data_IF_251822220324
#
_entry.id   IF_251822220324
#
_cell.length_a   1.000
_cell.length_b   1.000
_cell.length_c   1.000
_cell.angle_alpha   90.00
_cell.angle_beta   90.00
_cell.angle_gamma   90.00
#
_symmetry.space_group_name_H-M   'P 1'
#
loop_
_entity.id
_entity.type
_entity.pdbx_description
1 polymer ?
#
# COMPACT_ATOMS: atom_id res chain seq x y z
N UNK A 1 -44.42 16.33 -18.55
CA UNK A 1 -44.06 14.99 -18.25
C UNK A 1 -42.86 14.15 -19.11
N UNK A 2 -42.18 14.24 -19.70
CA UNK A 2 -40.87 13.64 -20.56
C UNK A 2 -39.65 14.11 -20.84
N UNK A 3 -39.10 14.62 -19.86
CA UNK A 3 -37.34 14.96 -19.73
C UNK A 3 -36.40 14.50 -18.99
N UNK A 4 -36.92 13.93 -17.86
CA UNK A 4 -36.11 13.65 -17.23
C UNK A 4 -35.54 12.13 -16.99
N UNK A 5 -35.02 11.21 -18.27
CA UNK A 5 -34.56 10.13 -18.82
C UNK A 5 -33.42 9.57 -18.73
N UNK A 6 -32.62 10.90 -19.72
CA UNK A 6 -31.60 11.16 -20.22
C UNK A 6 -30.25 11.61 -19.75
N UNK A 7 -30.26 11.94 -18.40
CA UNK A 7 -29.15 11.91 -17.50
C UNK A 7 -27.85 10.83 -16.64
N UNK A 8 -28.49 9.92 -16.81
CA UNK A 8 -27.84 8.92 -16.22
C UNK A 8 -27.11 7.94 -17.10
N UNK A 9 -26.84 7.65 -18.54
CA UNK A 9 -25.94 7.20 -19.31
C UNK A 9 -24.83 8.31 -19.84
N UNK A 10 -25.19 9.47 -19.00
CA UNK A 10 -23.49 10.37 -19.46
C UNK A 10 -22.56 10.24 -18.40
N UNK A 11 -23.19 10.23 -17.07
CA UNK A 11 -22.52 9.93 -16.11
C UNK A 11 -21.96 8.21 -16.25
N UNK A 12 -22.64 6.94 -16.92
CA UNK A 12 -21.71 5.81 -16.95
C UNK A 12 -20.78 6.21 -18.27
N UNK A 13 -21.15 7.12 -19.24
CA UNK A 13 -20.20 6.57 -20.11
C UNK A 13 -18.99 7.58 -20.05
N UNK A 14 -18.76 8.65 -19.09
CA UNK A 14 -17.59 9.28 -18.51
C UNK A 14 -16.74 8.21 -17.76
N UNK A 15 -17.43 7.39 -17.37
CA UNK A 15 -16.72 6.57 -16.32
C UNK A 15 -16.16 5.23 -16.76
N UNK A 16 -16.81 4.87 -17.56
CA UNK A 16 -16.46 3.99 -18.90
C UNK A 16 -14.78 4.64 -19.58
N UNK A 17 -15.14 5.81 -19.76
CA UNK A 17 -13.90 6.47 -20.56
C UNK A 17 -12.54 6.63 -19.52
N UNK A 18 -13.32 6.52 -18.32
CA UNK A 18 -11.60 7.10 -16.93
C UNK A 18 -11.14 5.68 -17.00
N UNK A 19 -12.29 4.56 -17.15
CA UNK A 19 -11.48 3.02 -17.24
C UNK A 19 -10.71 2.87 -18.08
N UNK A 20 -10.94 3.23 -19.44
CA UNK A 20 -10.21 2.68 -20.63
C UNK A 20 -8.82 3.46 -21.02
N UNK A 21 -8.90 4.21 -20.31
CA UNK A 21 -7.89 5.67 -20.28
C UNK A 21 -6.47 5.36 -19.82
N UNK A 22 -6.71 3.41 -18.88
CA UNK A 22 -5.27 3.18 -18.07
C UNK A 22 -4.62 1.68 -18.96
N UNK A 23 -5.19 1.42 -19.99
CA UNK A 23 -4.89 0.11 -20.88
C UNK A 23 -3.34 0.59 -21.13
N UNK A 24 -2.12 1.07 -19.98
CA UNK A 24 -0.83 1.34 -20.61
C UNK A 24 -0.25 0.28 -20.69
N UNK A 25 0.65 0.03 -21.65
CA UNK A 25 1.95 -1.28 -21.53
C UNK A 25 2.63 -0.92 -20.40
N UNK A 26 2.94 -2.17 -19.69
CA UNK A 26 3.08 -2.78 -18.46
C UNK A 26 4.32 -2.76 -18.20
N UNK A 27 4.45 -1.57 -18.51
CA UNK A 27 5.29 -0.25 -17.68
C UNK A 27 5.03 -0.45 -16.03
N UNK A 28 6.21 -0.65 -14.93
CA UNK A 28 5.65 -0.17 -13.49
C UNK A 28 5.50 0.88 -13.18
N UNK A 29 3.99 1.39 -12.51
CA UNK A 29 3.85 2.94 -12.66
C UNK A 29 4.97 3.05 -11.21
N UNK A 30 5.49 4.25 -10.87
CA UNK A 30 5.90 4.83 -10.18
C UNK A 30 5.72 4.59 -8.56
N UNK A 31 4.41 4.56 -8.32
CA UNK A 31 3.95 3.81 -6.98
C UNK A 31 3.12 2.82 -6.75
N UNK A 32 4.41 1.86 -7.39
CA UNK A 32 3.88 0.35 -7.87
C UNK A 32 5.01 -0.21 -6.30
N UNK A 33 4.23 -1.08 -5.54
CA UNK A 33 5.10 -1.76 -4.83
C UNK A 33 5.96 -2.47 -4.98
N UNK A 34 7.42 -2.14 -4.61
CA UNK A 34 8.92 -3.42 -4.36
C UNK A 34 9.10 -3.39 -3.54
N UNK A 35 8.55 -4.46 -2.81
CA UNK A 35 8.74 -4.99 -1.56
C UNK A 35 10.14 -5.57 -1.61
N UNK A 36 10.38 -6.55 -2.54
CA UNK A 36 11.88 -6.88 -2.49
C UNK A 36 13.52 -6.39 -2.46
N UNK A 37 12.43 -4.71 -2.20
CA UNK A 37 13.64 -3.77 -2.44
C UNK A 37 14.18 -3.82 -0.49
N UNK A 38 13.06 -3.81 0.18
CA UNK A 38 13.19 -4.01 1.16
C UNK A 38 13.53 -5.00 2.01
N UNK A 39 15.16 -5.51 1.90
CA UNK A 39 15.51 -6.04 2.24
C UNK A 39 16.86 -6.23 2.83
N UNK A 40 17.52 -7.12 3.78
CA UNK A 40 18.95 -6.48 4.34
C UNK A 40 19.89 -8.21 4.00
N UNK A 41 21.26 -7.76 4.16
CA UNK A 41 21.90 -9.07 4.20
C UNK A 41 23.39 -9.03 4.66
N UNK A 42 24.02 -10.35 5.29
CA UNK A 42 25.02 -10.15 5.34
C UNK A 42 26.40 -10.34 4.71
N UNK A 43 27.33 -9.29 4.39
CA UNK A 43 28.15 -9.74 3.52
C UNK A 43 29.57 -10.44 4.11
N UNK A 44 29.51 -11.30 5.01
CA UNK A 44 30.41 -12.18 5.58
C UNK A 44 30.57 -13.09 4.34
N UNK A 45 31.96 -13.54 4.31
CA UNK A 45 32.36 -14.70 3.12
C UNK A 45 32.45 -15.92 4.13
N UNK A 46 31.80 -16.71 3.64
CA UNK A 46 31.28 -17.89 4.06
C UNK A 46 32.92 -18.73 3.81
N UNK A 47 33.46 -19.02 5.55
CA UNK A 47 34.57 -19.46 5.66
C UNK A 47 34.56 -20.82 6.21
N UNK A 48 34.76 -21.59 5.70
CA UNK A 48 34.48 -23.35 6.12
C UNK A 48 33.54 -23.96 7.53
N UNK A 49 32.66 -24.35 7.53
CA UNK A 49 32.21 -24.77 9.06
C UNK A 49 31.31 -23.75 10.05
N UNK A 50 31.18 -22.99 9.63
CA UNK A 50 30.56 -22.10 10.22
C UNK A 50 30.17 -20.46 9.73
N UNK A 51 28.75 -20.56 10.36
CA UNK A 51 28.33 -18.80 9.54
C UNK A 51 28.99 -17.83 11.11
N UNK A 52 30.20 -17.46 11.07
CA UNK A 52 30.65 -16.65 11.96
C UNK A 52 29.94 -14.78 11.31
N UNK A 53 28.79 -14.54 11.70
CA UNK A 53 28.38 -13.14 11.01
C UNK A 53 29.06 -11.94 11.84
N UNK A 54 29.57 -11.34 11.49
CA UNK A 54 30.17 -10.02 11.27
C UNK A 54 29.60 -9.00 11.19
N UNK A 55 29.04 -8.34 12.62
CA UNK A 55 28.25 -7.31 12.41
C UNK A 55 28.50 -5.83 12.10
N UNK A 56 29.46 -5.65 11.42
CA UNK A 56 30.10 -4.74 10.75
C UNK A 56 29.75 -5.04 9.21
N UNK A 57 29.32 -5.70 8.91
CA UNK A 57 28.93 -6.35 7.33
C UNK A 57 27.74 -6.29 6.83
N UNK A 58 26.73 -5.99 7.48
CA UNK A 58 25.54 -5.95 7.45
C UNK A 58 25.24 -4.85 6.06
N UNK A 59 24.57 -5.20 5.32
CA UNK A 59 24.28 -4.50 4.23
C UNK A 59 22.48 -4.39 4.32
N UNK A 60 22.06 -2.78 4.33
CA UNK A 60 20.71 -2.75 4.03
C UNK A 60 20.57 -2.34 2.02
N UNK A 61 19.76 -2.03 1.76
CA UNK A 61 19.38 -1.48 0.42
C UNK A 61 19.11 -2.27 -0.40
N UNK A 62 18.18 -3.56 -0.97
CA UNK A 62 17.97 -4.17 -1.81
C UNK A 62 19.33 -4.34 -2.47
N UNK A 63 19.63 -5.46 -2.78
CA UNK A 63 20.66 -6.37 -3.61
C UNK A 63 20.61 -7.57 -3.36
N UNK A 64 20.31 -8.57 -2.32
CA UNK A 64 20.50 -9.67 -1.94
C UNK A 64 20.27 -9.88 -3.15
N UNK A 65 21.62 -11.14 -3.31
CA UNK A 65 21.67 -11.60 -4.75
C UNK A 65 22.41 -10.91 -5.61
N UNK A 66 22.66 -9.47 -5.52
CA UNK A 66 23.61 -9.07 -6.63
C UNK A 66 25.24 -8.77 -5.65
N UNK A 67 25.43 -9.58 -5.23
CA UNK A 67 26.80 -9.67 -4.81
C UNK A 67 27.44 -10.70 -5.54
N UNK A 68 27.50 -10.40 -6.92
CA UNK A 68 28.23 -10.96 -8.01
C UNK A 68 29.70 -10.80 -7.69
N UNK A 69 30.22 -10.80 -6.92
CA UNK A 69 31.26 -11.23 -6.05
C UNK A 69 31.21 -12.70 -5.55
N UNK A 70 29.94 -13.37 -6.77
CA UNK A 70 30.12 -14.83 -7.11
C UNK A 70 31.42 -15.04 -7.86
N UNK A 71 32.48 -15.02 -6.99
CA UNK A 71 33.78 -15.35 -7.23
C UNK A 71 33.64 -16.88 -7.66
N UNK A 72 34.04 -17.11 -8.60
CA UNK A 72 34.19 -18.63 -9.50
C UNK A 72 34.57 -19.87 -8.20
N UNK A 73 33.55 -20.14 -7.44
CA UNK A 73 34.61 -21.27 -7.00
C UNK A 73 32.92 -21.66 -5.73
N UNK A 74 31.50 -21.34 -5.98
CA UNK A 74 30.62 -21.95 -5.30
C UNK A 74 29.98 -21.73 -4.23
N UNK A 75 30.40 -20.40 -3.92
CA UNK A 75 29.99 -19.47 -2.46
C UNK A 75 28.48 -19.39 -2.51
N UNK A 76 27.99 -19.95 -1.53
CA UNK A 76 26.92 -19.71 -0.67
C UNK A 76 26.28 -18.38 -0.96
N UNK A 77 24.79 -17.89 -1.97
CA UNK A 77 24.84 -16.37 -1.81
C UNK A 77 24.45 -16.31 -0.01
N UNK A 78 24.67 -15.18 -0.14
CA UNK A 78 24.10 -13.99 0.94
C UNK A 78 22.63 -14.46 1.56
N UNK A 79 22.53 -14.94 2.97
CA UNK A 79 21.03 -15.33 2.66
C UNK A 79 20.13 -13.46 3.34
N UNK A 80 19.40 -13.53 2.37
CA UNK A 80 18.58 -12.55 2.77
C UNK A 80 17.28 -11.86 3.77
N UNK A 81 16.93 -11.19 4.30
CA UNK A 81 15.98 -10.85 5.40
C UNK A 81 15.36 -9.58 5.06
N UNK A 82 13.69 -10.03 5.68
CA UNK A 82 12.99 -8.70 5.74
C UNK A 82 13.32 -7.01 6.57
N UNK A 83 13.46 -6.47 6.25
CA UNK A 83 13.60 -4.91 6.66
C UNK A 83 12.07 -4.69 6.97
N UNK A 84 11.77 -5.01 8.18
CA UNK A 84 10.84 -4.61 9.26
C UNK A 84 10.48 -3.26 9.34
N UNK A 85 11.94 -2.65 9.52
CA UNK A 85 11.78 -1.28 9.91
C UNK A 85 11.49 -0.45 8.77
N UNK A 86 12.04 -0.57 7.82
CA UNK A 86 11.13 0.51 6.57
C UNK A 86 10.12 -0.27 5.89
N UNK A 87 9.44 -2.18 6.76
CA UNK A 87 8.60 -2.00 6.25
C UNK A 87 7.46 -1.50 6.98
N UNK A 88 7.47 -1.16 8.07
CA UNK A 88 6.81 -0.66 9.13
C UNK A 88 6.11 0.78 8.95
N UNK A 89 7.40 2.07 8.18
CA UNK A 89 7.36 3.23 7.68
C UNK A 89 6.38 2.97 6.49
N UNK A 90 6.48 2.03 5.53
CA UNK A 90 5.87 1.83 3.94
C UNK A 90 4.59 1.92 4.53
N UNK A 91 3.67 0.92 5.12
CA UNK A 91 3.01 0.73 6.28
C UNK A 91 1.66 1.50 6.68
N UNK A 92 2.58 2.52 7.60
CA UNK A 92 2.37 3.39 8.54
C UNK A 92 1.58 4.65 7.26
N UNK A 93 2.79 5.22 6.12
CA UNK A 93 2.71 6.24 5.71
C UNK A 93 1.10 5.71 4.40
N UNK A 94 1.42 5.01 3.78
CA UNK A 94 0.34 4.15 2.68
C UNK A 94 -1.15 3.67 3.75
N UNK A 95 -1.19 3.35 5.09
CA UNK A 95 -2.13 2.99 5.44
C UNK A 95 -2.98 4.46 5.40
N UNK A 96 -2.37 5.36 5.82
CA UNK A 96 -2.77 6.78 6.06
C UNK A 96 -3.98 7.76 4.86
N UNK A 97 -2.66 7.23 3.58
CA UNK A 97 -2.84 7.59 2.34
C UNK A 97 -4.27 7.51 2.02
N UNK A 98 -4.56 5.56 1.93
CA UNK A 98 -5.64 5.04 1.83
C UNK A 98 -6.70 4.95 3.14
N UNK A 99 -6.28 5.89 4.03
CA UNK A 99 -7.80 5.84 4.74
C UNK A 99 -8.44 6.68 4.50
N UNK A 100 -10.48 6.30 4.96
CA UNK A 100 -11.42 6.46 4.30
C UNK A 100 -11.44 8.29 5.02
N UNK A 101 -12.03 9.36 3.66
CA UNK A 101 -11.52 10.41 4.17
C UNK A 101 -13.69 10.61 4.93
N UNK A 102 -13.43 11.95 5.01
CA UNK A 102 -15.00 12.41 6.41
C UNK A 102 -15.70 12.56 4.92
N UNK A 103 -15.32 13.49 3.87
CA UNK A 103 -15.97 14.34 3.20
C UNK A 103 -17.54 14.94 3.12
N UNK A 104 -17.76 14.70 4.42
CA UNK A 104 -19.61 14.89 4.51
C UNK A 104 -19.57 15.34 6.28
N UNK A 105 -20.60 16.46 6.17
CA UNK A 105 -21.01 16.70 7.47
C UNK A 105 -21.56 15.51 8.58
N UNK A 106 -21.80 15.82 9.35
CA UNK A 106 -22.61 15.16 10.73
C UNK A 106 -23.66 13.92 10.43
N UNK A 107 -24.56 15.51 9.43
CA UNK A 107 -25.83 15.07 9.25
C UNK A 107 -25.82 14.27 8.07
N UNK A 108 -26.98 12.74 8.28
CA UNK A 108 -27.21 12.09 7.38
C UNK A 108 -28.09 12.98 6.01
N UNK A 109 -28.32 11.84 4.84
CA UNK A 109 -29.09 12.12 3.98
C UNK A 109 -30.44 12.19 3.87
N UNK A 110 -31.18 11.47 5.09
CA UNK A 110 -32.30 11.19 5.57
C UNK A 110 -32.67 9.75 4.93
N UNK A 111 -33.87 9.09 5.06
CA UNK A 111 -34.56 8.15 4.31
C UNK A 111 -34.86 7.76 3.13
N UNK A 112 -34.97 8.98 2.39
CA UNK A 112 -34.88 8.92 1.27
C UNK A 112 -33.52 9.29 0.18
N UNK A 113 -32.58 9.54 1.17
CA UNK A 113 -32.02 10.43 0.27
C UNK A 113 -30.65 9.72 -0.14
N UNK A 114 -29.97 10.29 -1.06
CA UNK A 114 -28.29 9.09 -1.53
C UNK A 114 -27.98 10.44 -2.12
N UNK A 115 -26.57 9.87 -2.52
CA UNK A 115 -25.28 10.74 -3.12
C UNK A 115 -24.63 9.90 -4.03
N UNK A 116 -24.02 10.36 -4.80
CA UNK A 116 -22.91 9.60 -5.56
C UNK A 116 -22.23 11.21 -5.65
N UNK A 117 -20.69 10.99 -4.81
CA UNK A 117 -19.30 11.92 -5.17
C UNK A 117 -18.27 11.38 -5.73
N UNK A 118 -17.43 12.29 -6.45
CA UNK A 118 -15.95 11.78 -6.56
C UNK A 118 -15.24 12.51 -6.23
N UNK A 119 -14.02 12.11 -5.20
CA UNK A 119 -13.10 12.59 -4.43
C UNK A 119 -11.78 12.40 -4.88
N UNK A 120 -11.06 13.83 -4.43
CA UNK A 120 -10.01 13.62 -4.78
C UNK A 120 -9.13 14.11 -3.58
N UNK A 121 -7.91 13.19 -2.89
CA UNK A 121 -7.05 13.10 -1.57
C UNK A 121 -5.82 13.39 -2.25
N UNK A 122 -5.18 14.29 -1.39
CA UNK A 122 -3.51 14.73 -1.41
C UNK A 122 -3.34 13.96 -0.02
N UNK A 123 -2.53 13.29 0.39
CA UNK A 123 -1.72 13.20 1.56
C UNK A 123 0.18 13.20 1.40
N UNK A 124 0.23 14.22 2.00
CA UNK A 124 1.54 14.59 2.63
C UNK A 124 2.95 12.70 2.48
N UNK A 125 3.71 13.00 2.01
CA UNK A 125 4.89 11.66 2.41
C UNK A 125 5.91 12.15 2.56
N UNK A 126 6.65 11.24 3.36
CA UNK A 126 8.40 11.78 3.93
C UNK A 126 9.05 10.99 2.62
N UNK A 127 8.96 11.66 2.02
CA UNK A 127 9.92 11.23 0.39
C UNK A 127 11.48 10.91 1.07
N UNK A 128 11.95 11.46 1.66
CA UNK A 128 13.26 11.43 2.05
C UNK A 128 13.94 9.76 2.88
N UNK A 129 12.14 9.64 3.51
CA UNK A 129 11.94 8.15 4.02
C UNK A 129 12.64 6.57 2.97
N UNK A 130 13.48 5.96 3.50
CA UNK A 130 13.89 4.53 2.38
C UNK A 130 12.79 3.50 2.47
N UNK A 131 11.93 4.12 3.02
CA UNK A 131 10.53 3.34 3.29
C UNK A 131 10.03 3.43 1.75
N UNK A 132 10.22 4.57 1.08
CA UNK A 132 9.17 4.94 -0.22
C UNK A 132 10.54 5.07 -1.29
N UNK A 133 11.36 5.57 -1.08
CA UNK A 133 12.50 5.40 -2.26
C UNK A 133 13.12 3.99 -2.08
N UNK A 134 12.42 2.93 -1.50
CA UNK A 134 12.85 1.66 -2.04
C UNK A 134 11.61 0.81 -2.09
N UNK A 135 10.86 0.64 -0.93
CA UNK A 135 9.47 0.16 -1.18
C UNK A 135 8.86 0.48 -2.74
N UNK A 136 9.05 1.19 -3.19
CA UNK A 136 8.31 1.89 -4.69
C UNK A 136 9.08 2.15 -5.96
N UNK A 137 8.56 1.57 -7.08
CA UNK A 137 9.28 1.28 -8.26
C UNK A 137 10.35 2.43 -8.56
N UNK A 138 9.15 3.42 -8.37
CA UNK A 138 9.82 4.73 -8.54
C UNK A 138 9.92 5.67 -10.08
N UNK A 139 10.18 6.37 -10.55
CA UNK A 139 10.29 7.34 -11.36
C UNK A 139 11.58 6.64 -12.24
N UNK A 140 11.09 6.14 -13.70
CA UNK A 140 12.68 6.01 -14.81
C UNK A 140 13.40 6.73 -15.26
N UNK A 141 13.93 7.43 -14.08
CA UNK A 141 15.15 9.01 -14.40
C UNK A 141 16.42 8.47 -14.52
N UNK A 142 16.92 6.92 -14.27
CA UNK A 142 17.72 5.99 -14.40
C UNK A 142 18.36 4.62 -15.02
N UNK A 143 17.96 4.18 -16.33
CA UNK A 143 17.81 2.74 -16.80
C UNK A 143 18.66 3.00 -18.24
N UNK A 144 19.58 4.35 -18.21
CA UNK A 144 20.38 4.22 -19.51
C UNK A 144 22.14 4.39 -19.10
N UNK A 145 22.78 2.85 -18.71
CA UNK A 145 23.91 2.62 -19.20
C UNK A 145 24.52 2.40 -18.28
N UNK A 146 24.73 2.11 -16.92
CA UNK A 146 25.68 1.81 -16.19
C UNK A 146 25.20 0.81 -14.90
N UNK A 147 24.37 -0.42 -15.61
CA UNK A 147 24.55 -1.40 -14.61
C UNK A 147 24.37 -1.47 -13.26
N UNK A 148 23.81 -0.15 -12.79
CA UNK A 148 23.92 -0.02 -10.94
C UNK A 148 22.57 0.43 -10.96
N UNK A 149 21.85 -0.43 -10.26
CA UNK A 149 19.94 -0.30 -9.63
C UNK A 149 20.22 1.31 -9.57
N UNK A 150 19.42 1.97 -10.57
CA UNK A 150 19.11 3.62 -10.05
C UNK A 150 18.14 3.45 -8.72
N UNK A 151 19.27 3.99 -7.72
CA UNK A 151 18.02 3.80 -6.54
C UNK A 151 17.39 5.44 -6.78
N UNK A 152 16.45 5.90 -6.59
CA UNK A 152 16.14 6.92 -6.39
C UNK A 152 16.33 7.95 -5.27
N UNK A 153 16.85 9.01 -5.67
CA UNK A 153 17.44 10.00 -4.55
C UNK A 153 16.13 10.71 -3.75
N UNK A 154 14.97 10.46 -4.54
CA UNK A 154 13.94 10.87 -3.36
C UNK A 154 12.78 10.06 -3.52
N UNK A 155 11.62 10.21 -3.31
CA UNK A 155 10.31 9.41 -3.16
C UNK A 155 9.44 10.37 -3.30
N UNK A 156 8.13 10.05 -3.98
CA UNK A 156 6.99 11.12 -4.02
C UNK A 156 6.95 11.85 -3.28
N UNK A 157 6.43 12.84 -2.99
CA UNK A 157 6.13 13.74 -1.50
C UNK A 157 4.83 14.09 -1.56
N UNK A 158 4.19 13.49 -2.03
CA UNK A 158 2.68 13.60 -2.42
C UNK A 158 1.61 12.08 -2.94
N UNK A 159 1.02 11.48 -1.98
CA UNK A 159 -0.18 10.47 -2.37
C UNK A 159 -1.00 10.72 -2.90
N UNK A 160 -1.24 10.81 -4.25
CA UNK A 160 -2.23 11.42 -4.79
C UNK A 160 -3.72 10.15 -5.10
N UNK A 161 -5.05 10.26 -4.32
CA UNK A 161 -6.33 9.01 -4.15
C UNK A 161 -7.02 9.58 -4.97
N UNK A 162 -8.25 8.90 -5.61
CA UNK A 162 -9.11 9.20 -6.77
C UNK A 162 -10.07 8.38 -5.64
N UNK A 163 -11.28 8.95 -5.49
CA UNK A 163 -12.28 7.81 -4.98
C UNK A 163 -14.09 8.28 -5.74
N UNK A 164 -14.46 7.25 -5.64
CA UNK A 164 -15.61 7.35 -6.18
C UNK A 164 -16.51 6.67 -4.77
N UNK A 165 -17.25 7.86 -4.42
CA UNK A 165 -18.13 7.83 -2.71
C UNK A 165 -19.51 7.52 -3.47
N UNK A 166 -20.39 6.52 -3.01
CA UNK A 166 -21.88 6.49 -3.53
C UNK A 166 -22.67 6.18 -1.47
N UNK A 167 -23.24 6.84 -0.97
CA UNK A 167 -23.69 7.22 0.30
C UNK A 167 -25.72 6.85 0.32
N UNK A 168 -26.14 5.89 1.24
CA UNK A 168 -27.53 5.97 1.52
C UNK A 168 -28.19 5.72 2.96
N UNK A 169 -28.98 7.26 2.77
CA UNK A 169 -29.70 7.65 4.13
C UNK A 169 -30.47 6.22 4.03
N UNK A 170 -30.51 6.11 5.23
CA UNK A 170 -31.23 5.02 6.07
C UNK A 170 -32.64 5.56 7.43
N UNK A 171 -33.60 4.44 7.51
CA UNK A 171 -34.48 5.04 8.94
C UNK A 171 -33.29 5.10 10.18
N UNK A 172 -33.81 6.33 11.01
CA UNK A 172 -33.42 6.40 12.40
C UNK A 172 -32.02 7.07 12.37
N UNK A 173 -31.70 7.85 11.21
CA UNK A 173 -30.36 8.57 11.08
C UNK A 173 -29.34 7.37 11.02
N UNK A 174 -29.55 6.88 10.38
CA UNK A 174 -28.23 5.74 9.88
C UNK A 174 -27.92 5.91 8.85
N UNK A 175 -26.65 6.21 7.77
CA UNK A 175 -26.24 6.34 6.61
C UNK A 175 -25.43 5.36 6.28
N UNK A 176 -25.47 4.51 4.95
CA UNK A 176 -24.41 3.05 4.38
C UNK A 176 -23.66 3.75 3.55
N UNK A 177 -22.94 4.20 3.20
CA UNK A 177 -21.36 4.13 2.21
C UNK A 177 -21.34 3.16 1.73
N UNK A 178 -20.18 3.50 0.45
CA UNK A 178 -19.80 2.12 -0.41
C UNK A 178 -18.44 3.29 -1.04
N UNK A 179 -17.33 2.89 -1.36
CA UNK A 179 -16.00 3.73 -2.01
C UNK A 179 -15.16 2.85 -2.76
N UNK A 180 -14.98 2.95 -3.97
CA UNK A 180 -13.70 2.45 -4.51
C UNK A 180 -12.40 3.47 -4.41
N UNK A 181 -11.13 3.17 -4.55
CA UNK A 181 -10.37 4.17 -4.69
C UNK A 181 -9.57 3.70 -5.28
N UNK A 182 -8.55 4.58 -6.01
CA UNK A 182 -7.54 3.93 -6.93
C UNK A 182 -6.36 5.19 -6.21
N UNK A 183 -5.07 4.48 -6.08
CA UNK A 183 -3.86 5.30 -5.84
C UNK A 183 -3.43 6.03 -7.30
N UNK A 184 -3.04 7.13 -7.62
CA UNK A 184 -2.35 7.62 -9.15
C UNK A 184 -1.07 7.13 -8.73
N UNK A 185 -0.38 6.85 -10.03
CA UNK A 185 0.56 6.03 -10.46
C UNK A 185 0.85 5.24 -9.97
N UNK A 186 -0.31 4.21 -9.54
CA UNK A 186 0.14 2.48 -9.14
C UNK A 186 -0.81 1.61 -9.55
N UNK A 187 -0.77 0.78 -9.57
CA UNK A 187 -2.43 -0.16 -9.74
C UNK A 187 -2.71 -0.78 -8.51
N UNK A 188 -2.49 0.00 -7.52
CA UNK A 188 -3.04 -0.09 -5.91
C UNK A 188 -4.74 0.66 -6.04
N UNK A 189 -5.42 -0.47 -6.04
CA UNK A 189 -7.00 -0.10 -5.42
C UNK A 189 -7.45 -0.61 -4.50
N UNK A 190 -8.53 0.29 -4.13
CA UNK A 190 -9.06 -0.03 -2.68
C UNK A 190 -10.81 0.34 -2.75
N UNK A 191 -11.31 -0.85 -2.08
CA UNK A 191 -12.72 -1.00 -1.38
C UNK A 191 -12.85 -0.99 -0.32
N UNK A 192 -14.34 0.34 0.03
CA UNK A 192 -14.23 0.51 1.42
C UNK A 192 -15.82 0.68 1.64
N UNK A 193 -16.33 0.29 2.92
CA UNK A 193 -17.39 0.51 3.43
C UNK A 193 -17.68 1.65 4.67
N UNK A 194 -18.54 2.23 4.72
CA UNK A 194 -18.93 2.83 6.01
C UNK A 194 -19.92 2.71 6.84
N UNK A 195 -20.50 3.03 8.36
CA UNK A 195 -22.06 3.08 8.41
C UNK A 195 -21.29 4.59 9.47
N UNK A 196 -22.14 5.04 9.55
CA UNK A 196 -22.70 6.67 9.77
C UNK A 196 -23.38 6.48 10.94
N UNK A 197 -24.18 7.15 11.86
CA UNK A 197 -25.43 7.41 12.61
C UNK A 197 -25.31 8.78 13.27
N UNK A 198 -26.04 9.06 12.73
CA UNK A 198 -26.29 10.36 13.34
C UNK A 198 -26.81 10.91 14.87
N UNK A 199 -26.40 11.32 15.87
CA UNK A 199 -27.68 11.09 17.12
C UNK A 199 -28.77 11.92 17.07
N UNK A 200 -28.75 12.80 16.80
CA UNK A 200 -29.78 14.02 16.78
C UNK A 200 -30.54 14.10 15.67
N UNK A 201 -30.64 13.58 14.65
CA UNK A 201 -31.52 13.88 13.32
C UNK A 201 -32.73 13.11 13.85
N UNK A 202 -33.70 14.06 13.40
CA UNK A 202 -35.14 13.32 13.49
C UNK A 202 -35.64 13.79 15.23
N UNK A 203 -34.83 14.16 15.90
CA UNK A 203 -35.57 14.38 17.24
C UNK A 203 -35.46 15.75 17.74
N UNK A 204 -35.61 16.55 16.75
CA UNK A 204 -35.12 17.92 17.38
C UNK A 204 -36.76 19.04 16.93
N UNK A 205 -37.40 18.50 17.03
CA UNK A 205 -38.15 19.92 17.77
C UNK A 205 -37.93 20.36 18.67
N UNK A 206 -37.15 21.51 18.14
CA UNK A 206 -36.79 22.26 20.29
C UNK A 206 -35.67 23.17 20.40
N UNK A 207 -34.71 21.97 19.50
CA UNK A 207 -33.01 21.95 19.83
C UNK A 207 -32.61 22.56 18.82
N UNK A 208 -33.15 23.39 17.98
CA UNK A 208 -31.98 24.00 16.84
C UNK A 208 -30.75 25.18 17.08
N UNK A 209 -30.57 24.27 18.46
CA UNK A 209 -29.42 25.41 18.52
C UNK A 209 -27.65 24.61 18.56
N UNK A 210 -28.20 23.46 19.10
CA UNK A 210 -27.02 22.58 18.94
C UNK A 210 -26.99 22.22 17.90
N UNK A 211 -25.46 22.00 17.66
CA UNK A 211 -24.66 21.18 16.91
C UNK A 211 -25.05 19.77 15.88
N UNK A 212 -24.94 19.11 15.22
CA UNK A 212 -25.76 17.94 14.50
C UNK A 212 -24.10 16.65 15.01
N UNK A 213 -24.50 15.96 15.85
CA UNK A 213 -23.46 15.15 16.16
C UNK A 213 -23.78 13.64 15.53
N UNK A 214 -22.25 12.88 14.84
CA UNK A 214 -22.26 11.69 14.19
C UNK A 214 -21.16 11.16 15.12
N UNK A 215 -21.46 9.70 14.64
CA UNK A 215 -20.71 8.85 14.97
C UNK A 215 -20.23 7.61 13.48
N UNK A 216 -19.39 7.68 13.03
CA UNK A 216 -18.73 7.00 11.88
C UNK A 216 -17.66 5.61 11.77
N UNK A 217 -18.35 4.03 11.45
CA UNK A 217 -17.46 3.27 11.70
C UNK A 217 -16.88 3.07 10.18
N UNK A 218 -15.28 3.10 9.60
CA UNK A 218 -15.36 3.10 8.09
C UNK A 218 -14.14 1.84 8.45
N UNK A 219 -14.16 1.49 6.93
CA UNK A 219 -13.01 0.23 6.75
C UNK A 219 -12.40 0.16 5.30
N UNK A 220 -11.86 0.25 4.86
CA UNK A 220 -11.09 0.38 3.72
C UNK A 220 -9.98 -0.62 3.24
N UNK A 221 -9.98 -1.51 2.37
CA UNK A 221 -9.01 -2.43 2.13
C UNK A 221 -8.52 -2.51 0.80
N UNK A 222 -7.00 -2.78 0.68
CA UNK A 222 -6.56 -2.92 -0.49
C UNK A 222 -6.73 -4.16 -1.10
N UNK A 223 -7.05 -3.46 -2.56
CA UNK A 223 -6.52 -4.77 -3.75
C UNK A 223 -6.15 -5.00 -4.89
N UNK A 224 -6.04 -5.61 -5.36
CA UNK A 224 -5.21 -5.91 -6.52
C UNK A 224 -3.47 -6.05 -6.15
N UNK A 225 -3.00 -6.46 -5.00
CA UNK A 225 -1.31 -6.88 -4.61
C UNK A 225 -1.50 -7.96 -3.91
N UNK A 226 -0.50 -8.67 -4.67
CA UNK A 226 -0.02 -10.28 -3.98
C UNK A 226 0.78 -9.64 -3.11
N UNK A 227 1.88 -9.14 -2.68
CA UNK A 227 2.69 -9.00 -1.64
C UNK A 227 2.32 -8.42 -0.72
N UNK A 228 1.22 -7.41 -0.78
CA UNK A 228 1.06 -6.47 0.56
C UNK A 228 -0.74 -6.73 1.04
N UNK A 229 -1.35 -6.89 1.83
CA UNK A 229 -2.63 -6.83 2.12
C UNK A 229 -2.27 -5.69 3.40
N UNK A 230 -3.16 -4.54 2.86
CA UNK A 230 -3.51 -3.45 3.78
C UNK A 230 -4.70 -3.31 3.88
N UNK A 231 -5.21 -3.10 5.23
CA UNK A 231 -6.85 -2.81 5.60
C UNK A 231 -6.46 -1.48 6.40
N UNK A 232 -7.43 -0.71 6.50
CA UNK A 232 -7.55 0.77 7.30
C UNK A 232 -8.95 0.63 8.10
N UNK A 233 -9.22 0.73 9.05
CA UNK A 233 -10.20 0.95 10.09
C UNK A 233 -9.98 1.78 10.89
N UNK A 234 -11.47 2.81 10.61
CA UNK A 234 -11.70 3.87 10.89
C UNK A 234 -12.85 3.88 11.94
N UNK A 235 -12.58 4.89 13.12
CA UNK A 235 -13.93 5.29 13.73
C UNK A 235 -13.77 6.84 14.00
N UNK A 236 -14.28 7.89 13.74
CA UNK A 236 -14.65 8.91 13.64
C UNK A 236 -16.09 9.49 14.51
N UNK A 237 -15.86 10.64 14.94
CA UNK A 237 -16.52 11.35 15.62
C UNK A 237 -16.75 12.60 15.63
N UNK A 238 -18.13 12.91 14.85
CA UNK A 238 -17.82 14.52 14.43
C UNK A 238 -19.21 15.60 14.42
N UNK A 239 -19.11 16.33 14.43
CA UNK A 239 -19.75 17.85 14.64
C UNK A 239 -19.93 18.30 13.64
N UNK A 240 -21.26 18.67 13.06
CA UNK A 240 -21.60 19.88 12.39
C UNK A 240 -22.64 20.62 12.09
N UNK A 241 -22.78 22.08 11.53
CA UNK A 241 -24.02 23.20 11.76
C UNK A 241 -24.44 23.18 10.38
N UNK A 242 -25.32 23.14 9.94
CA UNK A 242 -25.94 24.08 8.30
C UNK A 242 -26.49 25.08 8.74
N UNK A 243 -25.70 26.18 8.18
CA UNK A 243 -26.25 27.71 7.40
C UNK A 243 -26.87 27.58 6.20
N UNK A 244 -28.17 28.21 6.42
CA UNK A 244 -28.56 28.49 4.72
C UNK A 244 -28.59 29.71 4.28
N UNK A 245 -28.05 29.88 3.36
CA UNK A 245 -27.79 31.45 2.52
C UNK A 245 -28.74 31.81 2.08
N UNK A 246 -29.61 32.81 1.61
CA UNK A 246 -30.29 33.17 0.91
C UNK A 246 -31.33 32.22 0.29
N UNK A 247 -31.89 31.28 1.48
CA UNK A 247 -33.35 30.14 1.03
C UNK A 247 -32.31 28.82 -0.04
N UNK A 248 -31.46 28.97 -1.00
CA UNK A 248 -30.65 27.86 -1.63
C UNK A 248 -29.53 27.15 -1.66
N UNK A 249 -28.90 28.10 -0.81
CA UNK A 249 -27.36 27.57 -0.54
C UNK A 249 -27.31 27.02 0.76
N UNK A 250 -26.70 26.13 1.19
CA UNK A 250 -26.42 25.48 2.51
C UNK A 250 -24.91 25.37 2.34
N UNK A 251 -24.63 26.02 3.37
CA UNK A 251 -23.36 25.78 4.11
C UNK A 251 -23.18 25.18 5.34
N UNK A 252 -22.23 23.92 5.33
CA UNK A 252 -22.02 23.23 6.64
C UNK A 252 -20.68 23.16 6.43
N UNK A 253 -19.96 23.83 7.96
CA UNK A 253 -18.96 23.41 8.40
C UNK A 253 -19.00 22.53 9.42
N UNK A 254 -18.00 21.55 9.31
CA UNK A 254 -17.66 20.51 10.14
C UNK A 254 -16.50 20.20 10.57
N UNK A 255 -16.43 19.63 11.94
CA UNK A 255 -15.31 19.03 12.49
C UNK A 255 -15.26 17.80 13.23
N UNK A 256 -14.34 17.12 13.49
CA UNK A 256 -14.43 15.71 13.76
C UNK A 256 -12.59 15.50 14.69
N UNK A 257 -12.61 14.49 15.05
CA UNK A 257 -12.08 13.37 15.55
C UNK A 257 -11.74 12.11 14.97
N UNK A 258 -10.78 11.23 14.34
CA UNK A 258 -10.74 10.31 13.59
C UNK A 258 -9.88 9.30 14.39
N UNK A 259 -10.21 8.08 14.77
CA UNK A 259 -9.02 7.40 15.22
C UNK A 259 -9.00 6.50 14.06
N UNK A 260 -7.82 5.93 13.67
CA UNK A 260 -7.50 4.98 12.78
C UNK A 260 -6.24 3.93 13.13
N UNK A 261 -6.82 2.68 12.90
CA UNK A 261 -6.16 1.29 13.03
C UNK A 261 -5.87 0.45 11.67
N UNK A 262 -4.75 0.37 11.20
CA UNK A 262 -3.91 0.47 9.85
C UNK A 262 -3.15 -1.05 9.93
N UNK A 263 -3.51 -2.23 9.37
CA UNK A 263 -3.37 -3.28 9.83
C UNK A 263 -2.53 -3.66 7.95
N UNK A 264 -1.38 -3.86 8.47
CA UNK A 264 -0.51 -4.28 7.23
C UNK A 264 0.58 -5.77 7.46
N UNK A 265 -0.09 -6.49 6.25
CA UNK A 265 0.16 -7.80 6.19
C UNK A 265 0.71 -8.41 5.00
N UNK A 266 1.78 -8.74 5.10
CA UNK A 266 2.58 -9.38 3.49
C UNK A 266 2.40 -10.71 3.43
N UNK A 267 2.14 -10.53 1.80
CA UNK A 267 2.05 -12.13 1.22
C UNK A 267 3.82 -12.64 1.22
N UNK A 268 4.19 -13.98 0.45
CA UNK A 268 5.51 -14.22 0.47
C UNK A 268 6.26 -13.35 -0.36
N UNK A 269 7.47 -12.87 -0.19
CA UNK A 269 8.31 -11.75 -1.34
C UNK A 269 9.43 -12.87 -1.99
N UNK A 270 10.14 -12.28 -2.55
CA UNK A 270 10.91 -13.19 -3.13
C UNK A 270 12.36 -11.60 -2.48
N UNK A 271 12.86 -11.93 -2.23
CA UNK A 271 13.81 -10.73 -1.87
C UNK A 271 15.29 -10.90 -3.20
N UNK A 272 15.65 -11.74 -3.51
CA UNK A 272 16.49 -11.90 -5.06
C UNK A 272 15.81 -11.82 -6.38
N UNK A 273 14.87 -11.20 -6.70
CA UNK A 273 13.73 -11.63 -8.08
C UNK A 273 14.80 -11.29 -9.06
N UNK A 274 15.20 -12.34 -9.10
CA UNK A 274 16.34 -12.60 -10.54
C UNK A 274 15.57 -12.70 -11.71
N UNK A 275 15.80 -11.81 -13.23
CA UNK A 275 14.65 -11.46 -13.70
C UNK A 275 13.96 -12.69 -14.30
N UNK A 276 12.77 -12.05 -13.97
CA UNK A 276 11.94 -13.81 -14.25
C UNK A 276 12.38 -14.29 -15.39
N UNK A 277 12.77 -15.68 -15.55
CA UNK A 277 12.27 -16.22 -16.81
C UNK A 277 11.45 -16.10 -17.68
N UNK A 278 9.91 -16.25 -16.64
CA UNK A 278 8.60 -16.14 -17.27
C UNK A 278 8.50 -14.13 -18.01
N UNK A 279 8.53 -13.22 -17.39
CA UNK A 279 8.52 -12.02 -18.12
C UNK A 279 9.78 -11.12 -19.09
N UNK A 280 10.52 -12.15 -19.27
CA UNK A 280 11.94 -11.86 -20.11
C UNK A 280 12.10 -13.04 -21.42
N UNK A 281 11.52 -13.79 -21.11
CA UNK A 281 11.45 -15.43 -22.25
C UNK A 281 10.15 -14.88 -22.75
N UNK A 282 9.40 -14.62 -23.91
CA UNK A 282 9.07 -14.52 -24.67
C UNK A 282 8.42 -15.87 -25.58
N UNK A 283 9.64 -17.24 -25.32
CA UNK A 283 9.04 -18.66 -25.64
C UNK A 283 10.12 -18.90 -24.66
N UNK A 284 9.57 -19.76 -24.11
CA UNK A 284 9.94 -20.83 -22.98
C UNK A 284 9.93 -22.11 -23.81
N UNK A 285 10.92 -22.84 -24.09
CA UNK A 285 10.99 -24.15 -23.90
C UNK A 285 11.86 -24.91 -23.34
N UNK A 286 11.47 -26.30 -23.35
CA UNK A 286 12.21 -27.57 -22.50
C UNK A 286 13.47 -27.75 -23.30
N UNK A 287 14.39 -27.69 -22.67
CA UNK A 287 15.54 -28.39 -23.24
C UNK A 287 15.94 -30.14 -22.17
N UNK A 288 16.10 -31.23 -22.86
CA UNK A 288 16.63 -31.85 -22.02
C UNK A 288 18.57 -32.10 -22.22
N UNK A 289 18.75 -31.78 -20.73
CA UNK A 289 20.33 -31.80 -20.39
C UNK A 289 20.53 -33.13 -19.93
N UNK A 290 21.90 -33.51 -19.60
CA UNK A 290 22.13 -34.55 -18.76
C UNK A 290 22.10 -34.46 -17.88
N UNK A 291 21.47 -35.27 -16.95
CA UNK A 291 21.92 -35.18 -15.78
C UNK A 291 23.25 -35.06 -14.86
N UNK A 292 23.61 -33.58 -14.30
CA UNK A 292 24.96 -33.87 -13.60
C UNK A 292 25.44 -34.74 -12.76
N UNK A 293 24.21 -35.45 -11.72
CA UNK A 293 24.41 -36.37 -10.95
C UNK A 293 25.08 -37.60 -10.88
N UNK A 294 25.43 -37.90 -10.37
CA UNK A 294 26.63 -39.56 -10.70
C UNK A 294 25.32 -40.91 -10.71
N UNK A 295 25.61 -41.43 -11.25
CA UNK A 295 25.00 -42.52 -11.42
C UNK A 295 24.15 -43.08 -10.62
N UNK A 296 25.35 -43.34 -9.55
CA UNK A 296 24.31 -43.88 -8.10
C UNK A 296 23.49 -43.03 -7.34
N UNK A 297 23.31 -41.69 -7.70
CA UNK A 297 22.59 -41.39 -7.16
C UNK A 297 20.67 -41.61 -7.15
N UNK A 298 20.02 -41.79 -6.28
CA UNK A 298 18.98 -42.10 -5.97
C UNK A 298 17.95 -41.16 -6.72
N UNK A 299 18.15 -39.88 -6.77
CA UNK A 299 17.43 -38.63 -7.44
C UNK A 299 17.90 -38.61 -9.09
N UNK A 300 18.87 -39.09 -9.45
CA UNK A 300 18.75 -39.01 -10.99
C UNK A 300 17.98 -39.48 -11.81
N UNK A 301 18.26 -38.90 -12.64
CA UNK A 301 16.96 -38.90 -13.65
C UNK A 301 16.81 -40.66 -14.19
N UNK A 302 16.08 -41.10 -14.30
CA UNK A 302 16.01 -42.56 -14.75
C UNK A 302 16.54 -42.38 -16.33
N UNK A 303 16.12 -41.53 -17.45
CA UNK A 303 16.64 -41.10 -18.25
C UNK A 303 17.97 -40.89 -18.33
N UNK A 304 18.97 -40.48 -17.83
CA UNK A 304 20.14 -39.59 -17.33
C UNK A 304 19.88 -37.78 -17.89
N UNK A 305 18.46 -37.74 -18.23
CA UNK A 305 18.54 -36.62 -18.46
C UNK A 305 17.51 -35.34 -17.88
N UNK A 306 17.76 -34.34 -17.58
CA UNK A 306 16.50 -33.57 -17.10
C UNK A 306 16.03 -32.62 -17.66
N UNK A 307 15.21 -31.68 -17.62
CA UNK A 307 14.49 -30.68 -18.44
C UNK A 307 15.14 -29.28 -17.91
N UNK A 308 15.61 -28.43 -18.86
CA UNK A 308 15.58 -27.35 -18.52
C UNK A 308 15.45 -26.22 -19.28
N UNK A 309 14.07 -25.30 -18.46
CA UNK A 309 14.11 -24.09 -19.56
C UNK A 309 14.92 -23.50 -20.12
N UNK A 310 14.94 -23.05 -21.13
CA UNK A 310 15.12 -21.94 -22.28
C UNK A 310 14.51 -20.92 -22.41
N UNK A 311 15.17 -19.87 -22.31
CA UNK A 311 14.65 -18.31 -22.53
C UNK A 311 14.91 -18.56 -24.84
N UNK A 312 14.26 -18.95 -25.44
CA UNK A 312 14.59 -18.39 -27.33
C UNK A 312 15.60 -19.58 -27.54
N UNK A 313 15.92 -19.42 -29.05
CA UNK A 313 17.02 -20.11 -29.98
C UNK A 313 18.24 -19.37 -29.31
N UNK A 314 19.16 -19.76 -28.23
CA UNK A 314 20.67 -19.22 -27.80
C UNK A 314 20.62 -18.80 -26.74
N UNK A 315 19.10 -18.72 -25.78
CA UNK A 315 19.16 -18.12 -24.72
C UNK A 315 20.27 -18.84 -23.84
N UNK A 316 20.55 -18.60 -22.43
CA UNK A 316 21.40 -18.81 -21.58
C UNK A 316 20.49 -20.28 -20.75
N UNK A 317 20.96 -21.04 -20.33
CA UNK A 317 20.12 -21.93 -19.64
C UNK A 317 20.59 -21.21 -17.97
N UNK A 318 19.46 -21.42 -17.31
CA UNK A 318 19.81 -20.66 -15.97
C UNK A 318 20.02 -22.49 -15.22
N UNK A 319 21.64 -21.73 -15.02
CA UNK A 319 21.98 -23.19 -13.71
C UNK A 319 21.50 -22.65 -12.71
N UNK A 320 21.47 -24.40 -11.87
CA UNK A 320 21.19 -23.95 -10.51
C UNK A 320 21.69 -22.97 -9.21
N UNK A 321 20.64 -22.17 -9.03
CA UNK A 321 21.56 -20.97 -8.36
C UNK A 321 22.03 -19.92 -8.78
N UNK A 322 21.66 -19.70 -9.94
CA UNK A 322 22.07 -18.68 -10.73
C UNK A 322 20.65 -18.16 -11.46
N UNK A 323 21.17 -16.22 -11.24
CA UNK A 323 20.14 -15.83 -11.90
C UNK A 323 18.83 -16.33 -12.91
N UNK A 324 17.87 -16.38 -12.78
CA UNK A 324 16.88 -16.66 -13.44
C UNK A 324 16.91 -18.40 -13.22
N UNK A 325 16.99 -19.25 -12.00
CA UNK A 325 16.32 -20.45 -11.63
C UNK A 325 14.79 -20.23 -10.78
N UNK A 326 13.98 -20.63 -11.56
CA UNK A 326 12.93 -20.52 -11.57
C UNK A 326 12.55 -21.24 -9.92
N UNK A 327 13.52 -22.35 -9.76
CA UNK A 327 12.99 -22.73 -8.34
C UNK A 327 14.12 -22.53 -7.06
N UNK A 328 14.66 -21.17 -7.66
CA UNK A 328 15.51 -20.33 -5.87
C UNK A 328 14.04 -19.84 -5.22
N UNK A 329 13.93 -20.47 -3.92
CA UNK A 329 13.20 -20.15 -3.22
C UNK A 329 13.71 -19.63 -1.86
N UNK A 330 15.00 -19.59 -1.80
CA UNK A 330 16.03 -19.55 -0.74
C UNK A 330 16.22 -18.10 0.41
N UNK A 331 15.67 -17.32 -0.92
CA UNK A 331 15.32 -15.86 -0.47
C UNK A 331 13.71 -14.99 -0.10
N UNK A 332 13.04 -16.34 -0.53
CA UNK A 332 11.66 -16.02 -0.05
C UNK A 332 11.53 -15.69 1.79
N UNK A 333 11.06 -14.76 1.89
CA UNK A 333 10.42 -14.40 3.00
C UNK A 333 9.04 -13.31 3.47
N UNK A 334 8.69 -13.30 4.84
CA UNK A 334 7.71 -12.37 4.97
C UNK A 334 7.79 -11.40 6.07
N UNK A 335 7.24 -10.12 5.30
CA UNK A 335 7.51 -9.09 6.68
C UNK A 335 6.86 -9.58 7.84
N UNK A 336 7.32 -9.25 9.08
CA UNK A 336 6.35 -9.09 10.04
C UNK A 336 4.72 -8.08 10.22
N UNK A 337 3.81 -8.72 10.75
CA UNK A 337 2.78 -8.03 10.78
C UNK A 337 2.48 -7.02 11.03
N UNK A 338 2.32 -5.50 10.64
CA UNK A 338 2.00 -4.31 11.22
C UNK A 338 0.60 -4.10 11.97
N UNK A 339 0.66 -3.39 13.13
CA UNK A 339 -0.64 -3.07 13.57
C UNK A 339 -0.47 -1.85 14.12
N UNK A 340 -0.90 -0.74 13.70
CA UNK A 340 -0.50 0.52 13.81
C UNK A 340 -1.98 1.47 13.67
N UNK A 341 -1.66 2.85 14.32
CA UNK A 341 -3.05 3.52 15.13
C UNK A 341 -2.99 5.40 14.85
N UNK A 342 -3.50 5.65 14.76
CA UNK A 342 -3.34 7.05 14.54
C UNK A 342 -4.32 7.82 14.97
N UNK A 343 -4.13 9.24 15.58
CA UNK A 343 -5.52 9.79 16.43
C UNK A 343 -5.21 11.16 15.00
N UNK A 344 -6.07 11.75 14.35
CA UNK A 344 -6.18 12.76 13.46
C UNK A 344 -7.67 13.65 13.71
N UNK A 345 -7.09 14.90 13.61
CA UNK A 345 -8.37 15.67 13.44
C UNK A 345 -8.54 16.22 12.10
N UNK A 346 -9.68 16.67 11.92
CA UNK A 346 -10.40 16.67 10.66
C UNK A 346 -11.47 17.82 10.83
N UNK A 347 -10.74 18.95 9.56
CA UNK A 347 -11.85 20.18 9.75
C UNK A 347 -12.33 20.25 8.32
N UNK A 348 -13.44 20.77 7.85
CA UNK A 348 -14.04 20.51 6.48
C UNK A 348 -15.35 21.55 6.47
N UNK A 349 -15.71 22.18 5.09
CA UNK A 349 -16.30 22.42 4.87
C UNK A 349 -17.36 22.26 3.57
N UNK A 350 -18.42 21.78 3.94
CA UNK A 350 -19.56 21.72 2.38
C UNK A 350 -20.35 23.13 2.11
N UNK A 351 -20.71 22.89 0.98
CA UNK A 351 -21.46 23.72 0.51
C UNK A 351 -22.55 22.57 -0.38
N UNK A 352 -23.74 23.12 -0.69
CA UNK A 352 -24.47 22.35 -1.26
C UNK A 352 -25.94 23.44 -1.93
N UNK A 353 -25.65 23.39 -3.14
CA UNK A 353 -26.98 23.90 -4.61
C UNK A 353 -27.70 23.34 -4.75
N UNK A 354 -29.31 22.90 -4.51
CA UNK A 354 -29.90 21.97 -4.92
C UNK A 354 -29.38 20.74 -4.84
N UNK A 355 -29.15 20.13 -5.52
CA UNK A 355 -28.62 18.63 -5.91
C UNK A 355 -27.22 18.80 -5.69
N UNK A 356 -26.72 19.38 -5.97
CA UNK A 356 -25.08 20.07 -6.36
C UNK A 356 -24.03 20.18 -5.18
N UNK A 357 -23.45 18.92 -4.34
CA UNK A 357 -22.59 19.26 -3.09
C UNK A 357 -21.12 19.44 -3.70
N UNK A 358 -20.29 20.33 -2.66
CA UNK A 358 -18.59 20.53 -2.95
C UNK A 358 -18.33 20.30 -1.65
N UNK A 359 -17.54 19.73 -1.34
CA UNK A 359 -17.14 19.73 0.12
C UNK A 359 -15.04 19.75 0.13
N UNK A 360 -14.61 20.59 0.77
CA UNK A 360 -13.31 20.16 1.57
C UNK A 360 -13.18 20.23 3.09
N UNK A 361 -12.08 19.24 2.96
CA UNK A 361 -11.52 19.06 3.82
C UNK A 361 -10.08 18.62 4.43
N UNK A 362 -9.52 18.94 5.99
CA UNK A 362 -8.37 18.51 6.00
C UNK A 362 -8.31 18.14 7.11
N UNK A 363 -7.13 16.98 7.31
CA UNK A 363 -6.92 16.42 8.30
C UNK A 363 -5.63 15.84 8.43
N UNK A 364 -5.23 16.30 9.92
CA UNK A 364 -4.18 15.83 9.95
C UNK A 364 -3.44 15.09 11.17
N UNK A 365 -2.36 14.45 11.25
CA UNK A 365 -2.16 13.87 12.76
C UNK A 365 -1.96 14.72 14.34
N UNK A 366 -2.88 14.34 15.20
CA UNK A 366 -2.81 15.16 16.02
C UNK A 366 -1.60 14.53 17.21
N UNK A 367 -1.09 13.20 17.18
CA UNK A 367 -0.20 12.53 17.92
C UNK A 367 0.79 11.50 16.63
N UNK A 368 1.75 11.45 17.17
CA UNK A 368 2.85 10.57 16.56
C UNK A 368 2.43 9.46 16.29
N UNK A 369 2.39 8.70 15.21
CA UNK A 369 2.01 7.04 14.59
C UNK A 369 2.55 6.22 16.04
N UNK A 370 1.68 4.96 16.38
CA UNK A 370 2.00 3.99 17.31
C UNK A 370 1.36 2.62 17.08
N UNK A 371 2.03 1.39 17.89
CA UNK A 371 1.82 0.50 17.45
C UNK A 371 0.50 -0.07 18.34
N UNK A 372 -0.87 -0.39 17.63
CA UNK A 372 -1.59 -0.94 18.79
C UNK A 372 -1.39 -2.17 19.28
N UNK A 373 -0.26 -3.05 18.76
CA UNK A 373 0.65 -4.47 18.71
C UNK A 373 1.29 -4.04 18.43
N UNK A 374 2.52 -4.21 19.37
CA UNK A 374 4.21 -4.54 19.42
C UNK A 374 4.44 -5.22 18.30
N UNK A 375 5.19 -5.14 16.72
CA UNK A 375 5.59 -6.13 16.53
C UNK A 375 6.94 -7.21 17.58
N UNK A 376 6.78 -8.26 17.16
CA UNK A 376 8.32 -9.02 17.63
C UNK A 376 8.98 -9.19 18.08
N UNK A 377 10.18 -9.14 19.11
CA UNK A 377 11.83 -8.26 19.19
C UNK A 377 12.26 -8.81 17.97
N UNK A 378 11.93 -10.11 17.43
CA UNK A 378 12.53 -11.06 16.67
C UNK A 378 12.77 -10.30 15.26
N UNK A 379 11.49 -9.70 14.87
CA UNK A 379 11.46 -8.94 13.29
C UNK A 379 12.59 -7.81 13.80
N UNK A 380 12.60 -7.37 14.25
CA UNK A 380 13.88 -6.20 14.38
C UNK A 380 14.97 -6.25 13.49
N UNK A 381 15.72 -5.01 13.49
CA UNK A 381 17.01 -5.02 12.64
C UNK A 381 18.22 -5.77 13.53
N UNK A 382 19.17 -6.49 13.22
CA UNK A 382 20.33 -6.85 14.19
C UNK A 382 20.79 -5.81 14.49
N UNK A 383 21.64 -5.73 15.80
CA UNK A 383 22.42 -5.01 16.23
C UNK A 383 23.83 -4.86 15.68
N UNK A 384 24.71 -3.54 15.75
CA UNK A 384 25.81 -3.68 15.42
C UNK A 384 26.36 -4.24 16.21
N UNK A 385 26.02 -4.06 17.89
CA UNK A 385 26.93 -4.68 18.71
C UNK A 385 27.79 -6.16 18.52
N UNK A 386 28.39 -6.44 18.94
CA UNK A 386 29.05 -8.06 18.51
C UNK A 386 28.49 -9.17 19.50
N UNK A 387 27.78 -9.74 18.35
CA UNK A 387 27.16 -10.77 19.08
C UNK A 387 28.01 -11.90 19.95
N UNK A 388 27.95 -12.03 21.13
CA UNK A 388 28.55 -12.77 22.25
C UNK A 388 28.22 -14.32 21.26
N UNK A 389 29.49 -14.94 21.51
CA UNK A 389 29.55 -16.86 20.55
C UNK A 389 28.74 -17.21 21.38
N UNK A 390 27.73 -17.32 20.04
CA UNK A 390 26.77 -19.01 20.66
C UNK A 390 25.07 -18.18 21.08
N UNK A 391 25.04 -16.72 20.84
CA UNK A 391 23.74 -16.13 20.87
C UNK A 391 23.42 -15.63 19.83
N UNK A 392 22.07 -15.29 19.33
CA UNK A 392 21.51 -15.05 18.32
C UNK A 392 22.00 -13.23 18.36
N UNK A 393 22.45 -12.78 17.11
CA UNK A 393 22.76 -10.99 17.36
C UNK A 393 21.55 -10.51 17.96
N UNK A 394 21.93 -9.69 18.77
CA UNK A 394 20.76 -8.75 19.43
C UNK A 394 20.05 -7.59 18.62
N UNK A 395 18.82 -7.99 18.41
CA UNK A 395 17.67 -7.34 17.78
C UNK A 395 17.32 -5.30 17.97
N UNK A 396 17.18 -4.98 17.58
CA UNK A 396 16.50 -3.10 17.93
C UNK A 396 15.35 -3.63 17.61
N UNK A 397 14.35 -3.31 18.15
CA UNK A 397 12.99 -2.94 18.60
C UNK A 397 12.66 -1.72 16.88
N UNK A 398 11.55 -2.29 16.41
CA UNK A 398 10.87 -1.75 15.52
C UNK A 398 10.37 -0.29 15.64
N UNK A 399 10.76 0.66 15.11
CA UNK A 399 9.74 2.19 15.87
C UNK A 399 9.73 2.69 14.77
N UNK A 400 8.43 3.16 14.47
CA UNK A 400 7.63 4.25 13.50
C UNK A 400 8.52 5.89 14.08
N UNK A 401 8.53 6.29 12.12
CA UNK A 401 9.26 7.76 12.09
C UNK A 401 8.16 8.29 12.91
N UNK A 402 8.42 9.65 13.22
CA UNK A 402 7.63 10.56 14.01
C UNK A 402 7.16 12.07 12.93
N UNK A 403 6.66 11.13 11.96
CA UNK A 403 6.18 11.87 10.94
C UNK A 403 4.84 11.99 10.54
N UNK A 404 4.17 13.28 10.93
CA UNK A 404 2.47 13.66 10.88
C UNK A 404 2.86 13.85 9.76
N UNK A 405 1.33 13.25 9.39
CA UNK A 405 1.23 13.37 7.85
C UNK A 405 -0.27 14.48 8.16
N UNK A 406 -0.39 14.99 6.84
CA UNK A 406 -1.84 15.95 6.69
C UNK A 406 -2.40 15.09 5.06
N UNK A 407 -3.74 14.94 4.97
CA UNK A 407 -4.42 14.55 3.86
C UNK A 407 -5.60 15.91 3.60
N UNK A 408 -5.64 16.51 2.72
CA UNK A 408 -6.50 17.72 1.98
C UNK A 408 -7.04 16.51 1.01
N UNK A 409 -8.75 16.80 1.32
CA UNK A 409 -9.36 16.27 0.26
C UNK A 409 -10.53 17.60 -0.36
N UNK A 410 -10.78 17.35 -1.73
CA UNK A 410 -11.51 17.89 -2.19
C UNK A 410 -12.85 16.58 -3.31
N UNK A 411 -14.01 16.98 -2.63
CA UNK A 411 -15.43 16.23 -3.30
C UNK A 411 -16.38 16.93 -4.27
N UNK A 412 -17.11 16.31 -4.73
CA UNK A 412 -17.93 17.32 -5.91
C UNK A 412 -18.83 16.23 -6.56
N UNK A 413 -20.22 16.53 -5.78
CA UNK A 413 -20.90 15.18 -5.87
C UNK A 413 -22.57 15.78 -6.07
N UNK A 414 -23.64 14.56 -6.37
CA UNK A 414 -24.86 14.90 -6.49
C UNK A 414 -25.54 14.30 -5.57
N UNK A 415 -26.37 15.21 -4.82
CA UNK A 415 -27.40 14.64 -3.26
C UNK A 415 -28.60 14.68 -4.00
N UNK A 416 -29.56 13.46 -3.90
CA UNK A 416 -30.92 12.96 -3.93
C UNK A 416 -31.47 13.21 -2.39
N UNK A 417 -32.86 14.30 -2.31
CA UNK A 417 -32.82 14.28 -1.07
C UNK A 417 -34.86 14.17 -1.13
#
# INVERSE_FOLDING_TARGET
MRALVRTPLAAASLFALSLSLQARDGRADPMDLSLNRLSYYNDTPWVGGGVNYDPARWRFNGGCGTSATGAAGGQPFAQCYADNQRWANLVNQLGVALAPGLSAPAMTLGFSGFYVGYEMAVTNLQSEDDAWRRGTQGGLTSLVGTGTAASRDRGDTNAFVSRLHVRKGLPLGFELGTQVSHLHSSNIWAIGLDLRWSLFEGFRRGIGYLPDFAIRGSVNTMVGQQQMSLTVVGLDAMLSKRFTLGGQVRLTPFLGGQYLMILGDSGVVDFSPTRSAFNECPRQEIRYVADPRPPADPLRSPSGLIGQLQCGTGGQVAAPGLPGDLNDTRNSGVFAAMRIQHARMIAGLQLQWEIFTVSGEFAFDMMPPSFFRTPSTDAGLPSTSPAVMGQPAPRTPITLNDYRQWTTTIAVGLTFQ
#
